data_IF_910910710745
#
_entry.id   IF_910910710745
#
_cell.length_a   1.000
_cell.length_b   1.000
_cell.length_c   1.000
_cell.angle_alpha   90.00
_cell.angle_beta   90.00
_cell.angle_gamma   90.00
#
_symmetry.space_group_name_H-M   'P 1'
#
loop_
_entity.id
_entity.type
_entity.pdbx_description
1 polymer ?
#
# COMPACT_ATOMS: atom_id res chain seq x y z
N UNK A 1 -5.44 -7.75 -6.21
CA UNK A 1 -4.76 -8.28 -6.95
C UNK A 1 -3.44 -7.38 -7.79
N UNK A 2 -2.38 -6.78 -7.27
CA UNK A 2 -1.92 -6.41 -8.92
C UNK A 2 -1.56 -7.52 -9.67
N UNK A 3 -1.70 -7.20 -10.79
CA UNK A 3 -1.09 -7.83 -11.70
C UNK A 3 0.32 -8.53 -11.49
N UNK A 4 0.67 -9.87 -11.75
CA UNK A 4 2.28 -10.15 -11.16
C UNK A 4 3.37 -9.41 -11.50
N UNK A 5 3.37 -9.35 -12.91
CA UNK A 5 4.45 -8.15 -13.28
C UNK A 5 4.17 -6.83 -12.80
N UNK A 6 3.36 -6.22 -12.01
CA UNK A 6 3.21 -4.89 -11.81
C UNK A 6 4.13 -4.90 -10.09
N UNK A 7 3.77 -6.17 -9.42
CA UNK A 7 4.19 -6.69 -8.02
C UNK A 7 5.92 -6.68 -8.40
N UNK A 8 6.31 -7.26 -9.14
CA UNK A 8 7.84 -8.07 -9.71
C UNK A 8 8.14 -6.18 -9.93
N UNK A 9 7.82 -5.56 -10.31
CA UNK A 9 8.49 -4.34 -11.07
C UNK A 9 8.60 -3.11 -9.60
N UNK A 10 7.82 -3.27 -8.96
CA UNK A 10 7.49 -2.77 -7.37
C UNK A 10 8.87 -3.25 -6.62
N UNK A 11 8.89 -4.60 -6.44
CA UNK A 11 10.26 -5.72 -6.07
C UNK A 11 11.33 -5.00 -6.26
N UNK A 12 11.65 -5.09 -7.65
CA UNK A 12 12.77 -4.42 -8.08
C UNK A 12 13.56 -3.30 -7.54
N UNK A 13 12.54 -2.20 -6.80
CA UNK A 13 12.93 -0.76 -6.53
C UNK A 13 13.26 -1.02 -4.73
N UNK A 14 12.49 -2.28 -3.96
CA UNK A 14 12.58 -2.42 -3.09
C UNK A 14 13.93 -3.08 -2.36
N UNK A 15 14.34 -2.56 -1.07
CA UNK A 15 15.52 -3.47 -0.31
C UNK A 15 14.58 -3.52 1.11
N UNK A 16 14.95 -4.75 2.08
CA UNK A 16 14.38 -5.47 2.80
C UNK A 16 15.45 -4.50 3.78
N UNK A 17 14.16 -4.00 5.12
CA UNK A 17 14.95 -3.54 6.02
C UNK A 17 15.72 -3.85 6.60
N UNK A 18 16.48 -3.21 7.36
CA UNK A 18 17.56 -3.75 8.43
C UNK A 18 17.12 -4.25 9.67
N UNK A 19 17.74 -4.78 10.18
CA UNK A 19 17.67 -5.21 11.50
C UNK A 19 16.91 -4.11 12.44
N UNK A 20 15.64 -5.08 13.64
CA UNK A 20 15.24 -3.26 14.45
C UNK A 20 14.40 -2.24 13.52
N UNK A 21 13.86 -3.30 12.38
CA UNK A 21 12.93 -1.99 11.49
C UNK A 21 11.42 -2.53 13.18
N UNK A 22 10.72 -1.36 13.20
CA UNK A 22 9.74 -1.76 14.30
C UNK A 22 8.39 -2.59 14.27
N UNK A 23 8.76 -3.24 12.39
CA UNK A 23 7.35 -4.12 12.30
C UNK A 23 8.10 -5.24 11.99
N UNK A 24 9.26 -5.42 12.56
CA UNK A 24 9.67 -7.01 12.35
C UNK A 24 9.22 -8.24 13.09
N UNK A 25 8.22 -9.25 13.07
CA UNK A 25 7.40 -10.48 13.39
C UNK A 25 5.91 -9.69 13.58
N UNK A 26 5.60 -8.76 13.28
CA UNK A 26 4.23 -8.01 13.54
C UNK A 26 3.39 -9.11 12.01
N UNK A 27 2.72 -10.12 12.56
CA UNK A 27 1.35 -10.76 12.12
C UNK A 27 0.40 -9.78 11.15
N UNK A 28 0.16 -9.57 9.99
CA UNK A 28 -0.68 -9.21 9.24
C UNK A 28 -2.01 -10.03 8.62
N UNK A 29 -2.80 -9.87 8.62
CA UNK A 29 -4.49 -11.02 7.84
C UNK A 29 -4.40 -10.35 6.87
N UNK A 30 -5.16 -11.09 5.68
CA UNK A 30 -4.91 -11.03 4.37
C UNK A 30 -6.29 -10.80 4.03
N UNK A 31 -7.01 -11.12 5.11
CA UNK A 31 -8.48 -11.36 4.96
C UNK A 31 -9.31 -11.34 5.89
N UNK A 32 -10.54 -10.89 5.90
CA UNK A 32 -11.44 -10.86 7.51
C UNK A 32 -11.16 -12.16 7.90
N UNK A 33 -11.29 -13.16 7.15
CA UNK A 33 -11.13 -14.67 8.01
C UNK A 33 -9.44 -14.27 8.26
N UNK A 34 -9.46 -14.24 9.60
CA UNK A 34 -7.97 -14.71 10.49
C UNK A 34 -7.07 -15.41 10.43
N UNK A 35 -7.26 -16.60 9.13
CA UNK A 35 -6.54 -17.74 8.98
C UNK A 35 -5.52 -17.61 7.58
N UNK A 36 -5.44 -16.29 7.14
CA UNK A 36 -4.50 -16.30 5.62
C UNK A 36 -3.66 -15.32 6.36
N UNK A 37 -2.94 -15.25 7.13
CA UNK A 37 -1.29 -14.69 7.53
C UNK A 37 -0.18 -14.19 6.32
N UNK A 38 -0.84 -12.84 6.29
CA UNK A 38 0.17 -12.75 5.58
C UNK A 38 1.97 -12.79 5.60
N UNK A 39 2.67 -12.97 4.77
CA UNK A 39 4.30 -13.15 4.57
C UNK A 39 5.07 -11.58 3.90
N UNK A 40 5.27 -10.55 5.15
CA UNK A 40 5.12 -9.77 4.69
C UNK A 40 6.88 -9.45 5.16
N UNK A 41 7.44 -8.90 3.76
CA UNK A 41 8.72 -8.15 4.44
C UNK A 41 9.04 -6.78 4.85
N UNK A 42 9.10 -6.79 5.85
CA UNK A 42 9.25 -5.22 6.09
C UNK A 42 10.37 -4.21 4.85
N UNK A 43 9.96 -2.55 4.57
CA UNK A 43 11.15 -2.65 3.69
C UNK A 43 11.32 -0.94 4.29
N UNK A 44 12.13 -0.13 3.84
CA UNK A 44 12.14 1.12 4.13
C UNK A 44 10.88 1.81 3.21
N UNK A 45 10.71 3.29 4.30
CA UNK A 45 9.15 3.91 3.61
C UNK A 45 10.21 4.82 2.64
N UNK A 46 10.55 4.46 1.87
CA UNK A 46 11.56 5.60 0.61
C UNK A 46 10.83 5.80 -1.08
N UNK A 47 10.14 4.94 -1.34
CA UNK A 47 9.66 4.25 -2.09
C UNK A 47 8.21 5.13 -2.60
N UNK A 48 8.05 5.88 -4.16
CA UNK A 48 6.77 6.46 -3.92
C UNK A 48 6.12 5.98 -5.22
N UNK A 49 4.67 5.94 -4.86
CA UNK A 49 3.79 5.37 -5.53
C UNK A 49 2.71 6.02 -5.87
N UNK A 50 1.73 5.63 -7.25
CA UNK A 50 0.74 6.54 -7.33
C UNK A 50 -0.10 5.64 -7.40
N UNK A 51 -1.35 5.24 -6.84
CA UNK A 51 -2.80 4.75 -6.58
C UNK A 51 -4.03 5.19 -7.06
N UNK A 52 -4.57 4.21 -7.60
CA UNK A 52 -5.96 4.73 -7.74
C UNK A 52 -6.82 4.18 -7.06
N UNK A 53 -7.52 4.59 -6.21
CA UNK A 53 -8.97 4.01 -5.57
C UNK A 53 -9.73 4.18 -5.39
N UNK A 54 -11.10 3.52 -5.89
CA UNK A 54 -12.26 3.72 -5.82
C UNK A 54 -13.34 3.67 -4.67
N UNK A 55 -14.23 4.44 -4.72
CA UNK A 55 -14.92 4.27 -2.91
C UNK A 55 -16.57 3.81 -3.81
N UNK A 56 -16.37 2.59 -3.92
CA UNK A 56 -17.30 1.45 -4.15
C UNK A 56 -18.03 0.79 -2.98
N UNK A 57 -19.07 1.42 -2.69
CA UNK A 57 -20.15 0.98 -1.72
C UNK A 57 -21.13 -0.20 -2.73
N UNK A 58 -20.38 -1.56 -2.33
CA UNK A 58 -21.64 -2.37 -3.02
C UNK A 58 -23.00 -2.58 -2.60
N UNK A 59 -23.85 -3.50 -3.34
CA UNK A 59 -25.01 -3.26 -2.81
C UNK A 59 -25.76 -3.64 -2.03
N UNK A 60 -24.79 -4.62 -0.94
CA UNK A 60 -24.97 -5.25 0.20
C UNK A 60 -24.31 -4.04 1.46
N UNK A 61 -24.06 -2.98 1.12
CA UNK A 61 -23.06 -2.18 1.92
C UNK A 61 -21.91 -2.21 2.64
N UNK A 62 -21.07 -3.39 1.94
CA UNK A 62 -19.31 -3.80 2.24
C UNK A 62 -18.65 -2.83 1.57
N UNK A 63 -18.13 -2.20 2.11
CA UNK A 63 -17.12 -0.95 1.70
C UNK A 63 -15.94 -2.40 0.57
N UNK A 64 -15.94 -1.47 -0.66
CA UNK A 64 -14.69 -2.51 -1.14
C UNK A 64 -14.09 -1.51 -1.71
N UNK A 65 -12.88 -1.00 -1.60
CA UNK A 65 -11.78 0.37 -1.84
C UNK A 65 -10.95 -0.78 -2.55
N UNK A 66 -11.44 -0.84 -4.32
CA UNK A 66 -10.04 -1.79 -4.74
C UNK A 66 -9.11 -0.49 -4.80
N UNK A 67 -7.66 -0.99 -4.12
CA UNK A 67 -6.53 -0.03 -4.43
C UNK A 67 -6.14 -0.62 -5.87
N UNK A 68 -5.68 -0.14 -6.85
CA UNK A 68 -4.73 -0.69 -8.07
C UNK A 68 -3.34 0.58 -8.26
N UNK A 69 -2.70 0.15 -8.12
CA UNK A 69 -1.19 0.54 -8.99
C UNK A 69 -1.08 1.25 -9.87
N UNK A 70 -0.82 2.36 -10.13
CA UNK A 70 -0.87 2.76 -11.61
C UNK A 70 0.90 3.54 -12.12
N UNK A 71 1.75 3.65 -10.95
CA UNK A 71 3.12 3.96 -11.58
C UNK A 71 3.96 4.24 -11.00
N UNK A 72 5.63 4.05 -10.94
CA UNK A 72 6.28 4.21 -9.88
C UNK A 72 6.45 5.48 -9.73
N UNK A 73 6.76 6.43 -8.95
CA UNK A 73 7.17 7.99 -9.02
C UNK A 73 8.85 8.18 -8.65
N UNK A 74 9.59 7.50 -9.85
CA UNK A 74 11.03 7.52 -9.19
C UNK A 74 11.54 8.80 -8.79
N UNK A 75 10.51 9.97 -9.70
CA UNK A 75 11.26 10.98 -9.88
C UNK A 75 10.35 12.34 -8.33
N UNK A 76 10.10 11.46 -7.38
CA UNK A 76 9.15 12.26 -6.08
C UNK A 76 10.52 11.76 -4.83
N UNK A 77 10.74 12.10 -3.88
CA UNK A 77 11.20 12.00 -2.72
C UNK A 77 9.61 11.85 -1.66
N UNK A 78 10.18 11.09 -0.19
CA UNK A 78 8.93 10.69 0.17
C UNK A 78 8.75 12.14 1.04
N UNK A 79 9.38 13.18 1.15
CA UNK A 79 9.37 14.27 1.92
C UNK A 79 8.59 15.72 0.21
N UNK A 80 8.20 14.96 -0.77
CA UNK A 80 7.87 16.26 -1.65
C UNK A 80 5.97 15.18 -1.67
N UNK A 81 5.64 14.11 -0.98
CA UNK A 81 4.25 14.06 -0.49
C UNK A 81 3.75 14.60 0.76
N UNK A 82 2.66 15.25 0.04
CA UNK A 82 1.81 15.63 1.13
C UNK A 82 1.66 15.30 2.55
N UNK A 83 1.88 15.43 3.74
CA UNK A 83 1.03 14.54 4.67
C UNK A 83 -0.50 14.75 4.74
N UNK A 84 -0.58 13.40 5.30
CA UNK A 84 -2.00 13.25 5.30
C UNK A 84 -2.64 14.10 6.61
N UNK A 85 -3.63 15.55 6.01
CA UNK A 85 -4.04 16.99 7.11
C UNK A 85 -4.46 15.99 8.33
N UNK A 86 -5.17 16.64 8.52
CA UNK A 86 -5.68 16.38 10.13
C UNK A 86 -7.37 16.85 9.29
N UNK A 87 -7.92 15.68 9.38
CA UNK A 87 -9.37 15.31 9.34
C UNK A 87 -9.98 16.34 8.09
N UNK A 88 -9.60 16.27 6.90
CA UNK A 88 -10.46 17.01 5.69
C UNK A 88 -9.84 17.39 4.54
N UNK A 89 -10.05 17.22 2.91
CA UNK A 89 -11.04 16.27 2.49
C UNK A 89 -10.79 15.60 2.22
N UNK A 90 -11.73 14.26 1.91
CA UNK A 90 -11.82 12.96 1.33
C UNK A 90 -10.85 13.63 -0.43
N UNK A 91 -9.70 13.41 -0.80
CA UNK A 91 -9.29 13.51 -2.20
C UNK A 91 -10.77 13.01 -2.96
N UNK A 92 -11.48 13.58 -3.55
CA UNK A 92 -13.18 13.45 -4.75
C UNK A 92 -12.22 12.41 -5.64
N UNK A 93 -11.98 11.21 -5.86
CA UNK A 93 -11.94 10.62 -7.15
C UNK A 93 -13.10 10.53 -7.84
#
# INVERSE_FOLDING_TARGET
MPRPDQALQVAEHLASAGRGHPWTGVRFAAARAYRDVLDAVPVPPELVVEISTDRAIDHGGVYRHPVRLKRLRLDQAVDDVPPFGPGGDVAAG
#
